data_IF_449554957561
#
_entry.id   IF_449554957561
#
_cell.length_a   1.000
_cell.length_b   1.000
_cell.length_c   1.000
_cell.angle_alpha   90.00
_cell.angle_beta   90.00
_cell.angle_gamma   90.00
#
_symmetry.space_group_name_H-M   'P 1'
#
loop_
_entity.id
_entity.type
_entity.pdbx_description
1 polymer ?
#
# COMPACT_ATOMS: atom_id res chain seq x y z
N UNK A 1 24.02 -3.38 -14.56
CA UNK A 1 22.54 -2.76 -15.60
C UNK A 1 22.53 -2.31 -17.14
N UNK A 2 21.60 -3.32 -17.84
CA UNK A 2 22.05 -2.76 -19.41
C UNK A 2 21.71 -1.31 -19.37
N UNK A 3 22.57 -1.20 -20.56
CA UNK A 3 22.44 0.17 -20.99
C UNK A 3 22.36 0.35 -22.56
N UNK A 4 21.29 1.55 -22.56
CA UNK A 4 20.38 1.79 -23.93
C UNK A 4 21.44 2.48 -25.04
N UNK A 5 21.94 1.96 -25.88
CA UNK A 5 23.14 2.69 -26.66
C UNK A 5 21.91 2.80 -27.90
N UNK A 6 21.79 3.63 -28.46
CA UNK A 6 20.76 4.27 -29.64
C UNK A 6 20.85 5.55 -29.61
N UNK A 7 20.56 5.81 -31.07
CA UNK A 7 19.78 7.41 -30.88
C UNK A 7 18.42 7.65 -30.21
N UNK A 8 17.90 6.41 -30.73
CA UNK A 8 16.31 6.36 -29.99
C UNK A 8 16.28 5.84 -28.53
N UNK A 9 15.49 7.45 -27.78
CA UNK A 9 15.60 7.22 -26.09
C UNK A 9 13.96 6.74 -26.30
N UNK A 10 14.11 5.52 -25.18
CA UNK A 10 12.75 5.11 -24.59
C UNK A 10 12.65 5.04 -23.25
N UNK A 11 11.42 5.15 -22.90
CA UNK A 11 10.86 5.37 -21.55
C UNK A 11 9.44 4.72 -21.66
N UNK A 12 9.82 3.77 -20.83
CA UNK A 12 7.98 3.10 -20.42
C UNK A 12 8.60 1.70 -20.12
N UNK A 13 7.08 0.80 -20.33
CA UNK A 13 7.67 -0.55 -20.21
C UNK A 13 6.83 -1.25 -21.86
N UNK A 14 7.84 -1.90 -22.20
CA UNK A 14 7.51 -2.85 -23.32
C UNK A 14 7.34 -4.06 -23.24
N UNK A 15 6.23 -5.43 -23.11
CA UNK A 15 6.34 -6.46 -22.79
C UNK A 15 7.32 -6.45 -21.19
N UNK A 16 8.78 -7.27 -21.26
CA UNK A 16 8.99 -7.44 -19.70
C UNK A 16 10.29 -6.71 -19.64
N UNK A 17 10.25 -5.31 -20.86
CA UNK A 17 11.73 -4.79 -20.92
C UNK A 17 11.30 -3.27 -20.02
N UNK A 18 11.75 -2.40 -18.84
CA UNK A 18 11.71 -1.62 -18.54
C UNK A 18 12.24 -0.47 -19.32
N UNK A 19 12.17 0.82 -19.53
CA UNK A 19 13.44 1.50 -19.90
C UNK A 19 13.27 2.82 -19.12
N UNK A 20 13.88 3.06 -18.43
CA UNK A 20 14.44 4.51 -17.65
C UNK A 20 15.34 5.48 -17.47
N UNK A 21 15.33 6.55 -17.05
CA UNK A 21 16.92 7.65 -17.12
C UNK A 21 17.24 7.40 -15.37
N UNK A 22 18.40 6.90 -14.97
CA UNK A 22 18.85 7.16 -13.91
C UNK A 22 20.22 7.77 -14.07
N UNK A 23 20.67 8.84 -13.23
CA UNK A 23 22.01 9.54 -13.46
C UNK A 23 22.72 10.13 -14.54
N UNK A 24 21.30 10.65 -15.56
CA UNK A 24 21.64 10.91 -16.73
C UNK A 24 21.86 9.96 -18.05
N UNK A 25 21.63 8.53 -17.64
CA UNK A 25 22.06 7.27 -18.56
C UNK A 25 20.75 6.52 -18.75
N UNK A 26 20.42 6.37 -19.64
CA UNK A 26 19.29 5.71 -20.43
C UNK A 26 19.23 3.77 -19.92
N UNK A 27 18.52 3.35 -18.78
CA UNK A 27 18.74 1.83 -18.59
C UNK A 27 18.19 1.28 -19.33
N UNK A 28 17.94 -0.06 -19.35
CA UNK A 28 16.76 -1.10 -19.72
C UNK A 28 17.46 -2.62 -18.33
N UNK A 29 16.29 -2.49 -17.93
CA UNK A 29 16.31 -3.76 -16.76
C UNK A 29 15.19 -4.49 -17.37
N UNK A 30 15.02 -6.02 -17.80
CA UNK A 30 14.16 -6.93 -17.17
C UNK A 30 13.12 -6.53 -15.95
N UNK A 31 11.82 -7.56 -16.46
CA UNK A 31 10.99 -7.01 -14.96
C UNK A 31 11.08 -7.89 -13.84
N UNK A 32 11.88 -7.43 -12.76
CA UNK A 32 12.68 -7.99 -11.30
C UNK A 32 11.06 -8.34 -10.74
N UNK A 33 11.46 -9.42 -9.88
CA UNK A 33 10.42 -9.48 -8.68
C UNK A 33 9.71 -10.78 -9.48
N UNK A 34 8.81 -11.51 -8.36
CA UNK A 34 7.69 -12.86 -8.81
C UNK A 34 6.79 -12.51 -9.32
N UNK A 35 6.83 -13.35 -10.59
CA UNK A 35 5.11 -13.54 -11.14
C UNK A 35 4.17 -13.17 -10.38
N UNK A 36 3.32 -12.29 -11.21
CA UNK A 36 2.05 -11.72 -10.47
C UNK A 36 0.96 -12.90 -10.36
N UNK A 37 0.82 -13.92 -11.03
CA UNK A 37 0.20 -15.14 -11.29
C UNK A 37 0.45 -16.41 -10.28
N UNK A 38 2.16 -16.06 -9.56
CA UNK A 38 2.95 -17.06 -8.77
C UNK A 38 2.10 -16.08 -7.95
N UNK A 39 2.51 -15.05 -7.03
CA UNK A 39 1.71 -14.51 -6.02
C UNK A 39 0.40 -15.00 -5.75
N UNK A 40 -0.36 -14.55 -6.92
CA UNK A 40 -1.91 -14.95 -6.38
C UNK A 40 -2.07 -16.20 -6.39
N UNK A 41 -1.39 -17.57 -6.94
CA UNK A 41 -1.76 -18.81 -6.95
C UNK A 41 -0.94 -20.16 -5.77
N UNK A 42 0.44 -19.80 -6.16
CA UNK A 42 1.09 -20.46 -4.75
C UNK A 42 1.19 -20.21 -3.64
N UNK A 43 1.40 -21.20 -2.72
CA UNK A 43 1.23 -21.19 -1.44
C UNK A 43 1.84 -20.54 -0.60
N UNK A 44 3.63 -20.73 -1.13
CA UNK A 44 4.01 -19.49 -0.67
C UNK A 44 3.75 -18.21 -0.58
N UNK A 45 2.77 -17.79 -0.73
CA UNK A 45 2.77 -16.26 -1.17
C UNK A 45 1.32 -16.15 -0.47
N UNK A 46 0.52 -17.06 0.36
CA UNK A 46 -0.78 -17.21 1.01
C UNK A 46 -0.69 -16.04 2.07
N UNK A 47 0.43 -16.28 3.22
CA UNK A 47 0.70 -14.53 3.76
C UNK A 47 1.14 -13.24 3.21
N UNK A 48 1.29 -13.55 2.07
CA UNK A 48 1.43 -11.91 1.41
C UNK A 48 0.15 -11.37 1.02
N UNK A 49 -0.73 -12.74 0.56
CA UNK A 49 -2.18 -12.25 0.12
C UNK A 49 -3.27 -11.54 1.19
N UNK A 50 -3.13 -12.85 2.68
CA UNK A 50 -3.36 -12.28 3.43
C UNK A 50 -3.40 -11.34 4.12
N UNK A 51 -2.00 -10.96 4.32
CA UNK A 51 -1.86 -9.57 5.06
C UNK A 51 -2.01 -8.12 3.88
N UNK A 52 -2.23 -8.51 2.40
CA UNK A 52 -2.31 -7.68 1.23
C UNK A 52 -3.85 -6.87 1.48
N UNK A 53 -4.91 -8.49 1.74
CA UNK A 53 -6.36 -8.04 1.97
C UNK A 53 -6.36 -7.27 3.23
N UNK A 54 -6.05 -7.60 4.31
CA UNK A 54 -6.11 -6.64 5.48
C UNK A 54 -5.53 -5.34 5.34
N UNK A 55 -4.43 -5.34 4.74
CA UNK A 55 -4.38 -3.29 4.57
C UNK A 55 -5.16 -2.88 3.65
N UNK A 56 -5.29 -3.40 2.75
CA UNK A 56 -6.57 -2.81 1.96
C UNK A 56 -7.74 -2.53 2.31
N UNK A 57 -8.08 -3.45 2.96
CA UNK A 57 -9.39 -2.85 4.16
C UNK A 57 -9.18 -1.51 4.86
N UNK A 58 -8.02 -2.09 5.80
CA UNK A 58 -7.36 -0.86 6.99
C UNK A 58 -7.39 0.48 6.22
N UNK A 59 -6.85 0.57 4.66
CA UNK A 59 -6.50 1.40 4.38
C UNK A 59 -8.02 2.35 4.06
N UNK A 60 -9.12 1.74 3.06
CA UNK A 60 -10.41 1.45 2.97
C UNK A 60 -11.38 2.00 4.16
N UNK A 61 -11.16 2.08 5.45
CA UNK A 61 -11.62 2.46 6.58
C UNK A 61 -10.99 3.33 6.91
N UNK A 62 -10.00 3.69 6.53
CA UNK A 62 -8.47 4.87 7.28
C UNK A 62 -9.43 5.96 6.21
N UNK A 63 -9.60 5.45 5.21
CA UNK A 63 -10.11 7.06 3.89
C UNK A 63 -11.41 7.25 4.08
N UNK A 64 -12.18 6.11 4.97
CA UNK A 64 -13.97 6.53 5.19
C UNK A 64 -13.61 7.36 6.44
N UNK A 65 -13.13 7.46 7.17
CA UNK A 65 -12.98 8.22 8.41
C UNK A 65 -12.48 9.24 7.85
N UNK A 66 -11.45 9.64 7.29
CA UNK A 66 -10.90 10.87 6.57
C UNK A 66 -11.75 11.22 5.96
N UNK A 67 -12.56 10.82 4.82
CA UNK A 67 -13.72 11.53 4.21
C UNK A 67 -15.08 12.14 5.01
N UNK A 68 -15.50 11.13 6.24
CA UNK A 68 -16.41 11.85 6.71
C UNK A 68 -15.76 13.21 7.86
N UNK A 69 -14.52 13.35 8.12
CA UNK A 69 -13.87 14.40 8.67
C UNK A 69 -13.61 15.15 8.17
N UNK A 70 -13.60 15.49 6.38
CA UNK A 70 -12.70 15.97 5.71
C UNK A 70 -12.86 17.51 6.38
N UNK A 71 -13.87 18.00 6.62
CA UNK A 71 -14.21 19.30 6.49
C UNK A 71 -13.10 20.18 7.93
N UNK A 72 -13.23 19.40 9.12
CA UNK A 72 -12.18 19.84 10.11
C UNK A 72 -10.75 19.43 9.59
N UNK A 73 -10.24 18.49 9.02
CA UNK A 73 -9.43 18.08 9.04
C UNK A 73 -8.82 18.77 7.25
N UNK A 74 -9.42 19.39 6.52
CA UNK A 74 -9.30 20.30 5.59
C UNK A 74 -7.65 21.14 6.10
N UNK A 75 -7.73 21.64 6.99
CA UNK A 75 -7.15 22.72 7.68
C UNK A 75 -5.67 21.99 8.52
N UNK A 76 -5.55 20.93 8.32
CA UNK A 76 -4.22 20.42 8.68
C UNK A 76 -3.13 20.48 8.46
N UNK A 77 -1.88 20.74 8.89
CA UNK A 77 -0.69 20.69 8.11
C UNK A 77 -0.55 18.94 8.48
N UNK A 78 -0.82 18.14 8.94
CA UNK A 78 -0.31 16.97 8.90
C UNK A 78 -0.23 15.86 7.04
N UNK A 79 1.03 16.36 6.84
CA UNK A 79 0.96 15.91 5.33
C UNK A 79 1.18 13.85 5.20
N UNK A 80 0.95 13.14 6.71
CA UNK A 80 0.96 12.00 6.67
C UNK A 80 0.15 11.38 7.63
N UNK A 81 -0.87 12.32 7.68
CA UNK A 81 -2.30 11.53 8.24
C UNK A 81 -2.87 10.76 7.73
N UNK A 82 -2.86 10.79 5.91
CA UNK A 82 -3.09 9.23 5.80
C UNK A 82 -2.50 7.63 6.31
N UNK A 83 -1.18 7.68 6.00
CA UNK A 83 -0.11 6.53 6.20
C UNK A 83 -0.45 6.38 7.74
N UNK A 84 -0.42 6.88 8.70
CA UNK A 84 -0.35 7.32 10.30
C UNK A 84 -1.90 6.18 11.00
N UNK A 85 -2.97 7.14 10.05
CA UNK A 85 -4.20 6.33 10.30
C UNK A 85 -3.93 5.24 9.80
N UNK A 86 -3.54 4.96 8.42
CA UNK A 86 -4.12 3.14 7.90
C UNK A 86 -2.91 2.34 8.53
N UNK A 87 -1.64 2.68 9.30
CA UNK A 87 -1.46 1.70 10.41
C UNK A 87 -1.46 1.57 11.59
N UNK A 88 -2.91 2.87 12.03
CA UNK A 88 -3.49 2.16 13.52
C UNK A 88 -4.86 1.85 12.93
N UNK A 89 -5.31 1.88 11.97
CA UNK A 89 -6.79 0.78 11.17
C UNK A 89 -5.82 -0.62 11.20
N UNK A 90 -4.73 -0.61 10.51
CA UNK A 90 -3.97 -2.20 9.97
C UNK A 90 -4.16 -2.90 12.19
N UNK A 91 -4.00 -2.04 12.80
CA UNK A 91 -3.67 -2.35 14.33
C UNK A 91 -5.02 -3.03 14.74
N UNK A 92 -6.36 -2.12 14.40
CA UNK A 92 -7.80 -2.53 14.62
C UNK A 92 -7.86 -3.70 13.73
N UNK A 93 -8.05 -3.41 12.99
CA UNK A 93 -8.00 -5.49 11.98
C UNK A 93 -7.46 -6.43 12.90
N UNK A 94 -6.20 -6.49 13.26
CA UNK A 94 -5.34 -7.33 13.62
C UNK A 94 -6.09 -8.17 15.07
N UNK A 95 -6.69 -7.01 15.57
CA UNK A 95 -7.22 -7.39 16.98
C UNK A 95 -8.62 -7.62 16.97
N UNK A 96 -9.52 -8.11 15.34
CA UNK A 96 -10.76 -9.13 15.06
C UNK A 96 -10.25 -10.80 15.85
N UNK A 97 -10.72 -10.69 16.39
CA UNK A 97 -10.58 -12.34 16.96
C UNK A 97 -12.08 -13.71 16.15
N UNK A 98 -12.64 -12.56 15.49
CA UNK A 98 -13.47 -13.53 15.04
C UNK A 98 -13.41 -14.15 14.01
N UNK A 99 -12.54 -13.50 13.03
CA UNK A 99 -12.00 -13.71 11.97
C UNK A 99 -10.86 -14.23 11.52
N UNK A 100 -10.47 -15.62 10.97
CA UNK A 100 -9.28 -15.69 10.13
C UNK A 100 -8.87 -14.77 9.73
N UNK A 101 -7.12 -14.91 9.44
CA UNK A 101 -6.17 -14.14 8.89
C UNK A 101 -6.41 -13.82 7.28
N UNK A 102 -6.08 -12.90 7.47
CA UNK A 102 -6.66 -12.79 5.57
C UNK A 102 -8.38 -12.11 5.71
N UNK A 103 -9.10 -12.61 6.68
CA UNK A 103 -10.56 -12.51 6.56
C UNK A 103 -10.91 -11.33 7.53
N UNK A 104 -9.74 -10.80 8.53
CA UNK A 104 -9.97 -9.83 9.16
C UNK A 104 -10.77 -8.49 8.96
N UNK A 105 -12.00 -7.99 9.53
CA UNK A 105 -12.40 -6.60 9.00
C UNK A 105 -12.50 -5.60 10.52
N UNK A 106 -12.84 -4.23 10.23
CA UNK A 106 -12.63 -3.07 10.51
C UNK A 106 -14.06 -3.03 12.35
N UNK A 107 -14.99 -3.64 11.53
CA UNK A 107 -16.22 -4.33 12.32
C UNK A 107 -15.64 -4.71 13.62
N UNK A 108 -15.31 -6.27 13.28
CA UNK A 108 -15.38 -7.20 14.58
C UNK A 108 -13.81 -6.57 15.17
N UNK A 109 -12.48 -5.41 14.91
CA UNK A 109 -11.62 -5.31 15.35
C UNK A 109 -12.10 -4.29 16.43
N UNK A 110 -10.92 -3.91 17.29
CA UNK A 110 -11.02 -2.98 18.25
C UNK A 110 -10.60 -1.38 17.34
N UNK A 111 -11.60 -0.83 17.78
CA UNK A 111 -11.78 0.71 17.29
C UNK A 111 -11.14 1.75 18.72
N UNK A 112 -11.30 1.15 19.66
CA UNK A 112 -10.69 1.98 20.86
C UNK A 112 -9.14 2.25 20.68
N UNK A 113 -8.41 1.19 19.66
CA UNK A 113 -6.87 1.16 19.60
C UNK A 113 -6.63 2.76 18.67
N UNK A 114 -8.45 3.72 18.73
CA UNK A 114 -7.84 4.78 17.53
C UNK A 114 -7.82 5.88 18.62
N UNK A 115 -8.44 5.83 19.87
CA UNK A 115 -8.47 6.68 20.88
C UNK A 115 -7.01 7.34 21.38
N UNK A 116 -7.32 8.77 21.05
CA UNK A 116 -5.98 9.37 21.19
C UNK A 116 -5.37 9.61 20.26
N UNK A 117 -5.95 9.19 18.67
CA UNK A 117 -5.19 9.78 17.20
C UNK A 117 -5.81 10.81 17.26
N UNK A 118 -4.01 11.63 16.84
CA UNK A 118 -4.26 13.40 16.78
C UNK A 118 -3.96 13.33 15.01
N UNK A 119 -4.99 13.71 14.42
CA UNK A 119 -5.70 14.02 13.01
C UNK A 119 -4.60 15.18 12.47
N UNK A 120 -3.78 16.32 13.50
CA UNK A 120 -3.01 17.21 13.38
C UNK A 120 -1.48 17.30 14.26
N UNK A 121 -0.74 16.49 13.95
CA UNK A 121 0.09 16.32 14.67
C UNK A 121 1.40 16.72 14.16
N UNK A 122 1.09 17.46 13.38
CA UNK A 122 2.33 18.12 12.62
C UNK A 122 2.97 19.33 13.56
#
# INVERSE_FOLDING_TARGET
MARQKGVLKLEGQIGDLSFYKSEGEYLARTKGGVDGERIKKDPAFARTRENGAEFGRAGKAGKLLRSALKTPIAQSADKKVSSRLTSQMVKVIQADVTNGRGERNVVDGDLNLLQGFEFNAA
#
